data_IF_024451836884
#
_entry.id   IF_024451836884
#
_cell.length_a   1.000
_cell.length_b   1.000
_cell.length_c   1.000
_cell.angle_alpha   90.00
_cell.angle_beta   90.00
_cell.angle_gamma   90.00
#
_symmetry.space_group_name_H-M   'P 1'
#
loop_
_entity.id
_entity.type
_entity.pdbx_description
1 polymer ?
#
# COMPACT_ATOMS: atom_id res chain seq x y z
N UNK A 1 22.03 -2.92 3.20
CA UNK A 1 20.94 -2.19 2.21
C UNK A 1 19.83 -1.85 3.20
N UNK A 2 19.45 -2.87 3.92
CA UNK A 2 18.08 -2.59 4.82
C UNK A 2 18.36 -1.39 6.14
N UNK A 3 19.38 -1.36 6.52
CA UNK A 3 20.08 -0.52 6.95
C UNK A 3 19.78 1.08 7.16
N UNK A 4 20.50 1.04 5.86
CA UNK A 4 20.14 2.46 4.80
C UNK A 4 18.57 2.90 4.28
N UNK A 5 18.54 1.82 3.72
CA UNK A 5 16.63 2.09 2.94
C UNK A 5 15.54 1.90 3.77
N UNK A 6 16.20 1.03 4.63
CA UNK A 6 14.70 1.17 5.83
C UNK A 6 13.84 0.33 5.19
N UNK A 7 12.22 0.23 5.77
CA UNK A 7 11.18 -0.45 5.58
C UNK A 7 11.10 -0.86 4.09
N UNK A 8 11.34 0.49 3.42
CA UNK A 8 11.32 0.06 1.77
C UNK A 8 11.89 -0.54 0.95
N UNK A 9 12.88 -0.76 1.75
CA UNK A 9 14.00 -1.93 1.29
C UNK A 9 13.44 -3.83 1.17
N UNK A 10 12.64 -3.76 2.44
CA UNK A 10 11.79 -5.19 2.51
C UNK A 10 10.36 -5.05 1.77
N UNK A 11 9.80 -4.26 1.24
CA UNK A 11 8.82 -4.01 0.29
C UNK A 11 9.56 -4.49 -1.12
N UNK A 12 8.56 -5.14 -1.57
CA UNK A 12 8.98 -5.15 -3.13
C UNK A 12 7.90 -4.32 -4.37
N UNK A 13 8.38 -2.89 -4.01
CA UNK A 13 7.61 -2.13 -4.83
C UNK A 13 6.91 -2.34 -6.42
N UNK A 14 8.45 -2.28 -6.95
CA UNK A 14 8.21 -2.52 -8.14
C UNK A 14 8.03 -3.85 -8.32
N UNK A 15 7.58 -4.77 -8.21
CA UNK A 15 6.51 -5.92 -8.73
C UNK A 15 5.44 -6.29 -8.25
N UNK A 16 4.73 -5.40 -6.89
CA UNK A 16 3.57 -4.73 -6.67
C UNK A 16 3.48 -3.88 -8.21
N UNK A 17 3.80 -3.02 -8.02
CA UNK A 17 3.52 -2.05 -9.43
C UNK A 17 3.20 -2.81 -10.84
N UNK A 18 3.81 -3.84 -11.31
CA UNK A 18 3.80 -4.50 -12.32
C UNK A 18 2.45 -5.62 -12.12
N UNK A 19 2.39 -6.00 -10.92
CA UNK A 19 0.98 -6.66 -10.86
C UNK A 19 0.12 -5.89 -10.55
N UNK A 20 0.13 -4.55 -10.44
CA UNK A 20 -1.07 -4.11 -11.01
C UNK A 20 -1.54 -3.32 -12.23
N UNK A 21 -0.43 -3.21 -12.66
CA UNK A 21 -0.51 -2.73 -14.33
C UNK A 21 -0.79 -3.46 -14.98
N UNK A 22 -0.29 -4.83 -15.14
CA UNK A 22 -0.68 -5.94 -16.00
C UNK A 22 -1.99 -6.18 -16.28
N UNK A 23 -2.56 -6.34 -15.42
CA UNK A 23 -4.18 -6.70 -15.91
C UNK A 23 -4.73 -5.59 -16.37
N UNK A 24 -4.01 -3.87 -15.64
CA UNK A 24 -4.51 -2.91 -16.26
C UNK A 24 -4.53 -2.44 -17.87
N UNK A 25 -3.53 -3.04 -18.22
CA UNK A 25 -2.76 -3.19 -19.69
C UNK A 25 -4.23 -4.26 -20.41
N UNK A 26 -4.28 -5.60 -19.69
CA UNK A 26 -4.72 -6.22 -20.34
C UNK A 26 -6.28 -6.42 -20.72
N UNK A 27 -6.82 -5.58 -19.79
CA UNK A 27 -8.68 -5.32 -18.93
C UNK A 27 -8.77 -3.76 -20.23
N UNK A 28 -7.50 -3.19 -20.58
CA UNK A 28 -7.78 -1.77 -21.29
C UNK A 28 -8.76 -1.45 -22.00
N UNK A 29 -9.28 -2.47 -22.97
CA UNK A 29 -10.39 -2.83 -24.00
C UNK A 29 -11.96 -2.43 -23.09
N UNK A 30 -11.81 -3.01 -21.95
CA UNK A 30 -13.33 -3.06 -20.83
C UNK A 30 -13.59 -1.72 -20.36
N UNK A 31 -12.19 -0.73 -21.09
CA UNK A 31 -12.62 0.91 -20.71
C UNK A 31 -12.15 1.41 -19.20
N UNK A 32 -11.94 2.23 -18.92
CA UNK A 32 -11.17 3.10 -17.86
C UNK A 32 -11.60 2.88 -16.31
N UNK A 33 -12.79 2.49 -16.65
CA UNK A 33 -13.76 1.99 -15.05
C UNK A 33 -13.66 1.03 -14.70
N UNK A 34 -14.50 0.01 -15.40
CA UNK A 34 -14.75 -1.48 -15.36
C UNK A 34 -13.32 -2.48 -15.74
N UNK A 35 -12.70 -1.80 -16.65
CA UNK A 35 -11.34 -2.77 -17.24
C UNK A 35 -10.28 -2.37 -16.20
N UNK A 36 -9.56 -1.02 -16.41
CA UNK A 36 -8.20 -0.23 -15.97
C UNK A 36 -8.61 0.30 -14.33
N UNK A 37 -9.66 0.41 -14.13
CA UNK A 37 -9.68 1.16 -13.01
C UNK A 37 -10.14 -0.39 -11.53
N UNK A 38 -11.25 -1.30 -12.03
CA UNK A 38 -11.58 -2.40 -11.16
C UNK A 38 -10.34 -3.05 -11.14
N UNK A 39 -9.12 -3.58 -11.90
CA UNK A 39 -8.88 -4.16 -12.28
C UNK A 39 -7.46 -3.79 -11.32
N UNK A 40 -6.96 -2.56 -11.55
CA UNK A 40 -5.96 -1.79 -10.25
C UNK A 40 -6.10 -1.61 -8.81
N UNK A 41 -7.57 -1.69 -8.47
CA UNK A 41 -8.05 -1.36 -7.53
C UNK A 41 -8.36 -2.98 -6.81
N UNK A 42 -8.68 -3.73 -7.57
CA UNK A 42 -8.52 -5.28 -7.09
C UNK A 42 -7.61 -5.49 -5.68
N UNK A 43 -6.56 -5.47 -7.04
CA UNK A 43 -5.18 -5.92 -6.48
C UNK A 43 -4.74 -4.77 -5.14
N UNK A 44 -4.71 -3.24 -5.36
CA UNK A 44 -4.46 -2.20 -4.39
C UNK A 44 -4.76 -1.96 -3.60
N UNK A 45 -6.39 -1.93 -3.17
CA UNK A 45 -7.44 -2.13 -2.20
C UNK A 45 -7.32 -2.31 -1.08
N UNK A 46 -6.39 -3.44 -1.04
CA UNK A 46 -6.33 -4.49 0.12
C UNK A 46 -5.05 -3.71 1.01
N UNK A 47 -4.14 -3.53 -0.14
CA UNK A 47 -2.86 -2.99 0.64
C UNK A 47 -2.96 -1.82 1.02
N UNK A 48 -3.96 -0.96 0.74
CA UNK A 48 -4.26 0.39 1.11
C UNK A 48 -5.14 0.19 2.51
N UNK A 49 -6.34 -0.65 2.08
CA UNK A 49 -6.71 -0.39 3.40
C UNK A 49 -5.77 -1.14 4.17
N UNK A 50 -4.90 -2.11 4.42
CA UNK A 50 -4.03 -2.56 5.27
C UNK A 50 -2.91 -2.28 5.85
N UNK A 51 -2.30 -1.57 4.93
CA UNK A 51 -1.02 -0.33 5.42
C UNK A 51 -1.46 0.97 5.82
N UNK A 52 -2.88 1.49 5.68
CA UNK A 52 -3.29 2.90 6.24
C UNK A 52 -3.85 1.90 7.40
N UNK A 53 -4.72 1.60 8.35
CA UNK A 53 -5.05 0.96 8.84
C UNK A 53 -3.90 0.66 9.92
N UNK A 54 -3.02 -0.18 9.32
CA UNK A 54 -1.88 -0.98 10.25
C UNK A 54 -0.95 0.70 10.58
N UNK A 55 -0.86 1.54 9.84
CA UNK A 55 -0.29 3.14 10.35
C UNK A 55 -1.04 3.85 11.19
N UNK A 56 -2.64 3.88 11.22
CA UNK A 56 -2.96 4.52 12.01
C UNK A 56 -2.84 3.97 13.39
N UNK A 57 -3.33 2.34 13.82
CA UNK A 57 -3.00 1.67 15.03
C UNK A 57 -1.57 2.12 15.69
N UNK A 58 -0.16 2.31 14.72
CA UNK A 58 0.52 2.33 15.28
C UNK A 58 0.88 4.03 15.98
N UNK A 59 0.44 4.83 14.76
CA UNK A 59 0.16 6.12 15.23
C UNK A 59 -0.20 6.49 16.17
N UNK A 60 -1.86 5.95 16.37
CA UNK A 60 -2.48 6.34 17.72
C UNK A 60 -1.88 5.55 18.93
N UNK A 61 -1.41 4.47 18.95
CA UNK A 61 -0.21 4.08 20.26
C UNK A 61 0.69 4.78 20.38
N UNK A 62 1.72 5.78 19.47
CA UNK A 62 2.47 6.27 19.96
C UNK A 62 1.84 7.62 20.56
N UNK A 63 0.87 8.43 19.37
CA UNK A 63 0.18 9.48 19.97
C UNK A 63 0.08 9.37 21.89
N UNK A 64 -0.85 8.15 21.71
CA UNK A 64 -0.98 7.91 23.83
C UNK A 64 0.29 7.84 24.23
N UNK A 65 1.13 7.08 24.09
CA UNK A 65 1.85 6.99 24.64
C UNK A 65 2.86 8.28 25.02
N UNK A 66 3.49 8.95 23.83
CA UNK A 66 3.60 10.23 24.48
C UNK A 66 2.71 11.22 25.13
N UNK A 67 1.55 11.32 24.94
CA UNK A 67 0.39 11.60 25.85
C UNK A 67 0.56 11.12 27.74
N UNK A 68 1.32 10.11 27.66
CA UNK A 68 1.41 9.31 29.25
C UNK A 68 2.62 10.30 29.63
N UNK A 69 3.67 10.71 29.20
CA UNK A 69 4.73 11.30 29.65
C UNK A 69 6.14 10.10 29.43
N UNK A 70 6.07 8.92 28.58
CA UNK A 70 6.53 8.38 27.66
C UNK A 70 7.35 9.10 27.11
N UNK A 71 8.55 9.72 27.45
CA UNK A 71 10.10 10.46 26.38
C UNK A 71 9.11 11.27 25.28
#
# INVERSE_FOLDING_TARGET
MAQFGGAGTAVPVTGFGNAVISPAIEHRSEGFVLGVGGNMFKLAGAVILFGVFSAFVIALIKTILIQWGGL
#
